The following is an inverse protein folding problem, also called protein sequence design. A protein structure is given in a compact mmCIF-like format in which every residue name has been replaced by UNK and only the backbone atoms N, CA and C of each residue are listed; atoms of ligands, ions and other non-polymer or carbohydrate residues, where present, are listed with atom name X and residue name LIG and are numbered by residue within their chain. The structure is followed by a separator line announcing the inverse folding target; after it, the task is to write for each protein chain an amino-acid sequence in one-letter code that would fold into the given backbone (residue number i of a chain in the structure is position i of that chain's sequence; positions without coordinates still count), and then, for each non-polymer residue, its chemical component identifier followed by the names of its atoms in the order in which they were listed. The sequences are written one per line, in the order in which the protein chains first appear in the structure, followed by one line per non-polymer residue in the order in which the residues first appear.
data_IF_470742315005
#
_entry.id   IF_470742315005
#
_cell.length_a   1.000
_cell.length_b   1.000
_cell.length_c   1.000
_cell.angle_alpha   90.00
_cell.angle_beta   90.00
_cell.angle_gamma   90.00
#
_symmetry.space_group_name_H-M   'P 1'
#
loop_
_entity.id
_entity.type
_entity.pdbx_description
1 polymer ?
#
# COMPACT_ATOMS: atom_id res chain seq x y z
N UNK A 1 -8.85 14.92 1.59
CA UNK A 1 -8.34 14.70 0.53
C UNK A 1 -8.52 13.22 -0.05
N UNK A 2 -8.45 12.50 1.41
CA UNK A 2 -8.73 10.92 1.01
C UNK A 2 -10.37 10.35 0.66
N UNK A 3 -11.22 11.56 1.46
CA UNK A 3 -12.54 11.54 1.52
C UNK A 3 -13.02 11.87 -0.46
N UNK A 4 -12.54 13.02 -0.19
CA UNK A 4 -12.69 13.18 -1.73
C UNK A 4 -12.62 12.46 -3.06
N UNK A 5 -10.96 11.45 -2.76
CA UNK A 5 -11.00 10.55 -3.57
C UNK A 5 -11.52 9.46 -3.73
N UNK A 6 -11.81 9.36 -2.55
CA UNK A 6 -13.37 7.94 -2.70
C UNK A 6 -14.72 8.68 -3.00
N UNK A 7 -14.81 9.49 -2.90
CA UNK A 7 -16.36 10.39 -3.33
C UNK A 7 -15.95 10.13 -4.96
N UNK A 8 -14.70 10.46 -5.63
CA UNK A 8 -14.52 10.61 -7.35
C UNK A 8 -14.80 9.16 -7.45
N UNK A 9 -13.96 8.11 -6.58
CA UNK A 9 -13.67 6.62 -7.35
C UNK A 9 -15.23 6.35 -7.64
N UNK A 10 -15.78 6.53 -6.28
CA UNK A 10 -17.43 5.99 -5.74
C UNK A 10 -18.72 6.81 -6.98
N UNK A 11 -18.29 8.37 -7.50
CA UNK A 11 -18.57 8.78 -8.38
C UNK A 11 -18.45 8.49 -10.01
N UNK A 12 -17.48 8.25 -9.86
CA UNK A 12 -16.86 7.52 -11.57
C UNK A 12 -17.32 5.78 -11.73
N UNK A 13 -17.25 5.22 -10.24
CA UNK A 13 -18.45 3.88 -10.10
C UNK A 13 -19.65 3.98 -10.75
N UNK A 14 -20.22 4.91 -10.06
CA UNK A 14 -21.51 4.85 -9.70
C UNK A 14 -22.01 5.31 -11.12
N UNK A 15 -21.48 6.92 -11.82
CA UNK A 15 -21.86 7.19 -13.37
C UNK A 15 -21.71 6.14 -14.36
N UNK A 16 -21.31 5.20 -14.43
CA UNK A 16 -21.71 4.34 -15.19
C UNK A 16 -22.59 3.48 -15.39
N UNK A 17 -23.51 3.60 -16.49
CA UNK A 17 -25.11 3.18 -16.63
C UNK A 17 -24.89 1.75 -16.86
N UNK A 18 -23.88 1.07 -17.12
CA UNK A 18 -23.30 -0.39 -17.25
C UNK A 18 -23.26 -1.18 -16.15
N UNK A 19 -23.15 -0.52 -15.20
CA UNK A 19 -23.27 -1.54 -13.59
C UNK A 19 -24.06 -1.87 -12.99
N UNK A 20 -24.33 -3.38 -13.60
CA UNK A 20 -25.52 -4.28 -12.84
C UNK A 20 -25.73 -4.09 -11.66
N UNK A 21 -26.97 -4.32 -10.93
CA UNK A 21 -27.04 -4.49 -9.62
C UNK A 21 -25.94 -5.59 -8.71
N UNK A 22 -26.22 -6.68 -9.66
CA UNK A 22 -25.15 -7.61 -9.16
C UNK A 22 -23.37 -7.46 -9.26
N UNK A 23 -23.16 -6.53 -9.60
CA UNK A 23 -21.58 -6.56 -10.04
C UNK A 23 -21.41 -5.18 -8.56
N UNK A 24 -22.00 -4.39 -8.58
CA UNK A 24 -22.09 -4.10 -7.22
C UNK A 24 -21.85 -4.60 -5.72
N UNK A 25 -22.96 -5.56 -5.53
CA UNK A 25 -22.70 -6.73 -4.64
C UNK A 25 -20.95 -7.06 -4.74
N UNK A 26 -20.62 -7.67 -6.15
CA UNK A 26 -19.06 -8.12 -6.02
C UNK A 26 -17.93 -7.12 -5.86
N UNK A 27 -18.24 -6.18 -6.18
CA UNK A 27 -17.86 -5.22 -5.61
C UNK A 27 -17.38 -5.04 -4.47
N UNK A 28 -18.44 -4.91 -3.61
CA UNK A 28 -18.67 -4.36 -2.25
C UNK A 28 -18.20 -5.79 -1.09
N UNK A 29 -18.34 -6.73 -1.61
CA UNK A 29 -17.78 -7.91 -1.33
C UNK A 29 -15.81 -8.12 -1.55
N UNK A 30 -15.79 -7.30 -2.61
CA UNK A 30 -14.12 -7.53 -2.87
C UNK A 30 -13.84 -6.23 -1.97
N UNK A 31 -13.97 -5.04 -1.52
CA UNK A 31 -13.40 -4.30 -0.81
C UNK A 31 -13.28 -4.06 0.72
N UNK A 32 -14.26 -4.95 1.07
CA UNK A 32 -14.17 -5.64 2.36
C UNK A 32 -12.80 -6.43 3.40
N UNK A 33 -12.55 -7.54 2.34
CA UNK A 33 -11.09 -8.17 2.47
C UNK A 33 -9.96 -7.12 2.73
N UNK A 34 -10.39 -6.35 1.27
CA UNK A 34 -9.19 -5.68 0.29
C UNK A 34 -8.83 -4.44 1.73
N UNK A 35 -10.08 -3.92 2.18
CA UNK A 35 -9.25 -3.00 3.48
C UNK A 35 -9.14 -3.92 4.87
N UNK A 36 -9.44 -5.06 4.80
CA UNK A 36 -8.81 -5.52 5.75
C UNK A 36 -7.18 -6.25 6.01
N UNK A 37 -6.92 -5.88 4.60
CA UNK A 37 -5.58 -6.26 4.85
C UNK A 37 -4.52 -5.25 4.75
N UNK A 38 -5.35 -4.15 4.16
CA UNK A 38 -4.69 -3.01 4.07
C UNK A 38 -4.46 -2.57 5.92
N UNK A 39 -5.59 -2.62 6.41
CA UNK A 39 -5.53 -2.08 7.71
C UNK A 39 -4.50 -2.84 8.74
N UNK A 40 -4.54 -4.44 8.31
CA UNK A 40 -3.90 -5.04 9.33
C UNK A 40 -2.30 -5.39 8.58
N UNK A 41 -1.82 -4.85 7.12
CA UNK A 41 -0.79 -4.26 6.97
C UNK A 41 0.01 -3.52 7.35
N UNK A 42 -0.57 -2.67 7.97
CA UNK A 42 -0.16 -1.50 8.29
C UNK A 42 0.21 -1.30 10.09
N UNK A 43 -0.95 -1.91 10.23
CA UNK A 43 -0.78 -2.05 11.50
C UNK A 43 0.89 -2.82 12.38
N UNK A 44 0.91 -3.85 11.29
CA UNK A 44 1.93 -4.70 11.24
C UNK A 44 3.29 -4.19 11.35
N UNK A 45 3.40 -3.52 9.81
CA UNK A 45 4.22 -3.06 9.77
C UNK A 45 4.35 -1.52 10.92
N UNK A 46 3.06 -1.31 11.48
CA UNK A 46 3.72 -0.02 13.30
C UNK A 46 4.29 -1.07 13.94
N UNK A 47 3.56 -2.21 14.23
CA UNK A 47 4.88 -3.08 15.21
C UNK A 47 6.17 -3.25 15.21
N UNK A 48 6.31 -3.69 13.82
CA UNK A 48 7.65 -4.13 13.48
C UNK A 48 8.41 -2.64 13.53
N UNK A 49 8.00 -1.12 13.04
CA UNK A 49 8.95 -0.41 13.19
C UNK A 49 8.68 -0.16 14.42
N UNK A 50 8.12 -0.51 15.63
CA UNK A 50 8.31 0.63 16.86
C UNK A 50 9.22 -0.79 17.69
N UNK A 51 9.01 -1.84 17.51
CA UNK A 51 10.03 -2.91 18.19
C UNK A 51 11.42 -3.53 17.57
N UNK A 52 11.11 -4.08 16.88
CA UNK A 52 12.52 -4.81 16.66
C UNK A 52 13.40 -3.52 15.11
N UNK A 53 12.43 -3.06 13.95
CA UNK A 53 13.20 -1.85 13.63
C UNK A 53 13.64 -0.86 14.72
N UNK A 54 13.29 -0.64 15.46
CA UNK A 54 14.06 0.47 16.38
C UNK A 54 14.96 -0.12 17.07
N UNK A 55 14.87 -1.83 17.23
CA UNK A 55 16.41 -2.22 18.05
C UNK A 55 17.25 -2.17 17.71
N UNK A 56 17.18 -2.21 16.04
CA UNK A 56 18.50 -2.15 14.62
C UNK A 56 18.07 -3.72 14.16
N UNK A 57 17.43 -4.24 14.09
CA UNK A 57 17.70 -5.80 13.47
C UNK A 57 17.12 -5.99 12.47
N UNK A 58 18.45 -6.82 11.89
CA UNK A 58 18.52 -6.58 10.38
C UNK A 58 16.94 -7.42 9.46
N UNK A 59 16.36 -8.31 10.31
CA UNK A 59 15.55 -9.10 9.86
C UNK A 59 13.93 -8.08 9.82
N UNK A 60 14.13 -7.32 10.53
CA UNK A 60 12.85 -6.36 10.66
C UNK A 60 12.91 -5.55 9.27
N UNK A 61 14.13 -4.99 9.08
CA UNK A 61 14.40 -3.95 8.18
C UNK A 61 14.25 -5.01 6.81
N UNK A 62 14.69 -6.68 6.47
CA UNK A 62 14.44 -6.68 5.37
C UNK A 62 13.35 -7.13 4.81
N UNK A 63 12.11 -7.23 6.13
CA UNK A 63 10.81 -8.10 6.26
C UNK A 63 10.29 -6.38 5.45
N UNK A 64 10.38 -5.34 5.93
CA UNK A 64 9.76 -4.23 5.47
C UNK A 64 10.46 -4.05 4.02
N UNK A 65 11.24 -4.37 3.43
CA UNK A 65 11.68 -4.12 1.90
C UNK A 65 11.12 -5.23 1.74
N UNK A 66 11.34 -6.15 1.72
CA UNK A 66 11.01 -7.60 0.63
C UNK A 66 9.20 -7.87 0.92
N UNK A 67 8.35 -6.90 1.42
CA UNK A 67 7.00 -6.85 1.54
C UNK A 67 6.70 -5.80 0.91
N UNK A 68 7.10 -4.62 1.17
CA UNK A 68 6.64 -3.52 0.68
C UNK A 68 7.50 -3.86 -0.87
N UNK A 69 8.62 -4.02 -1.18
CA UNK A 69 8.71 -4.17 -2.49
C UNK A 69 7.77 -4.88 -3.73
N UNK A 70 7.69 -6.00 -2.79
CA UNK A 70 6.66 -7.34 -3.64
C UNK A 70 5.24 -6.05 -3.66
N UNK A 71 4.77 -5.50 -2.92
CA UNK A 71 3.66 -5.26 -2.76
C UNK A 71 3.49 -4.05 -4.09
N UNK A 72 4.42 -3.31 -3.86
CA UNK A 72 4.90 -1.68 -5.04
C UNK A 72 4.92 -2.12 -5.70
N UNK A 73 5.40 -3.44 -6.59
CA UNK A 73 5.75 -4.30 -7.71
C UNK A 73 4.76 -4.87 -8.46
N UNK A 74 3.70 -5.05 -7.75
CA UNK A 74 2.53 -5.57 -7.80
C UNK A 74 1.74 -5.16 -8.23
N UNK A 75 1.60 -3.63 -7.25
CA UNK A 75 0.14 -2.42 -7.37
C UNK A 75 0.58 -2.15 -8.66
N UNK A 76 1.73 -1.57 -8.21
CA UNK A 76 2.52 -0.92 -9.62
C UNK A 76 2.00 -1.45 -11.25
N UNK A 77 1.92 -2.57 -11.19
CA UNK A 77 1.77 -3.61 -11.88
C UNK A 77 0.32 -3.46 -12.77
N UNK A 78 -0.25 -3.84 -11.56
CA UNK A 78 -1.92 -3.68 -12.05
C UNK A 78 -2.47 -2.52 -12.55
N UNK A 79 -2.30 -1.22 -11.73
CA UNK A 79 -1.88 0.23 -11.96
C UNK A 79 -1.73 0.40 -13.76
N UNK A 80 -0.54 0.37 -13.58
CA UNK A 80 -0.37 0.34 -15.08
C UNK A 80 -0.48 -0.68 -16.18
N UNK A 81 -1.48 -1.77 -16.13
CA UNK A 81 -2.28 -2.85 -17.04
C UNK A 81 -3.54 -2.29 -16.98
N UNK A 82 -4.39 -2.18 -16.28
CA UNK A 82 -5.31 -1.49 -16.10
C UNK A 82 -5.58 0.07 -16.26
N UNK A 83 -4.31 1.17 -16.94
CA UNK A 83 -4.42 1.98 -17.09
C UNK A 83 -4.39 3.08 -15.98
N UNK A 84 -4.78 2.85 -15.10
CA UNK A 84 -4.83 3.74 -13.89
C UNK A 84 -3.21 4.36 -13.24
N UNK A 85 -2.89 5.04 -13.91
CA UNK A 85 -1.81 6.41 -13.70
C UNK A 85 -1.95 6.89 -12.23
N UNK A 86 -3.04 7.67 -12.12
CA UNK A 86 -2.79 8.47 -10.77
C UNK A 86 -2.51 7.60 -9.36
N UNK A 87 -3.55 6.80 -9.52
CA UNK A 87 -2.89 5.21 -7.75
C UNK A 87 -1.31 4.86 -8.60
N UNK A 88 -0.58 4.28 -9.76
CA UNK A 88 0.71 4.01 -9.67
C UNK A 88 1.39 5.44 -9.70
N UNK A 89 1.22 6.74 -9.91
CA UNK A 89 2.62 7.88 -10.09
C UNK A 89 2.20 8.37 -8.50
N UNK A 90 1.36 8.73 -8.04
CA UNK A 90 0.66 9.20 -7.00
C UNK A 90 0.80 8.61 -5.80
N UNK A 91 -0.01 7.73 -6.09
CA UNK A 91 -0.35 7.19 -4.69
C UNK A 91 0.63 6.33 -4.40
N UNK A 92 1.28 5.20 -5.34
CA UNK A 92 2.16 4.30 -5.13
C UNK A 92 3.82 5.24 -5.14
N UNK A 93 3.87 6.24 -5.73
CA UNK A 93 5.02 6.76 -5.57
C UNK A 93 5.03 7.27 -4.47
N UNK A 94 4.19 7.98 -3.70
CA UNK A 94 4.25 8.45 -2.57
C UNK A 94 4.16 7.62 -1.33
N UNK A 95 3.85 6.33 -1.40
CA UNK A 95 4.07 5.48 -0.91
C UNK A 95 5.81 4.75 -0.45
N UNK A 96 6.01 4.64 -1.54
CA UNK A 96 7.30 4.49 -1.77
C UNK A 96 8.16 5.50 -0.62
N UNK A 97 8.10 6.73 -1.48
CA UNK A 97 8.55 7.64 -0.94
C UNK A 97 8.59 7.67 1.31
N UNK A 98 7.69 7.69 1.31
CA UNK A 98 7.32 7.23 2.68
C UNK A 98 8.22 6.66 3.20
N UNK A 99 8.09 5.34 2.87
CA UNK A 99 8.82 3.92 3.36
C UNK A 99 10.51 4.01 3.08
N UNK A 100 10.81 4.63 2.08
CA UNK A 100 12.23 4.23 1.65
C UNK A 100 13.30 5.58 2.02
N UNK A 101 12.62 6.47 2.61
CA UNK A 101 13.15 7.59 3.20
C UNK A 101 13.96 6.89 4.31
N UNK A 102 12.95 6.21 5.42
CA UNK A 102 13.80 5.76 6.54
C UNK A 102 14.63 4.67 6.91
N UNK A 103 14.37 4.02 5.42
CA UNK A 103 15.58 2.36 4.94
C UNK A 103 16.53 3.27 4.90
N UNK A 104 16.81 4.22 3.76
CA UNK A 104 17.67 4.69 3.71
C UNK A 104 18.67 5.47 4.52
N UNK A 105 18.15 6.06 5.13
CA UNK A 105 18.39 6.99 6.69
C UNK A 105 19.09 6.39 7.48
N UNK A 106 18.68 4.78 7.82
CA UNK A 106 18.93 3.97 8.57
C UNK A 106 19.77 2.86 8.28
N UNK A 107 19.91 2.28 6.94
CA UNK A 107 20.55 1.62 6.05
C UNK A 107 21.60 1.03 6.93
N UNK A 108 22.98 1.85 7.13
CA UNK A 108 24.01 1.72 7.43
C UNK A 108 23.82 1.95 8.91
N UNK A 109 23.29 2.00 10.08
CA UNK A 109 22.56 1.57 11.36
C UNK A 109 22.26 0.61 11.69
N UNK A 110 21.99 -0.61 10.63
CA UNK A 110 21.75 -2.28 10.43
C UNK A 110 23.06 -2.77 10.86
N UNK A 111 23.62 -2.53 10.10
CA UNK A 111 24.98 -3.42 9.46
C UNK A 111 26.08 -2.88 10.72
N UNK A 112 25.95 -1.76 11.36
CA UNK A 112 27.03 -1.80 12.66
C UNK A 112 26.58 -2.83 14.07
N UNK A 113 25.81 -3.16 13.70
CA UNK A 113 26.01 -4.22 15.02
C UNK A 113 26.04 -5.69 14.49
N UNK A 114 26.65 -6.07 13.48
CA UNK A 114 27.19 -7.08 13.64
C UNK A 114 28.79 -7.42 13.96
#
# INVERSE_FOLDING_TARGET
MYLKYIDILSEVLSNNENITAESKIYLDFIRGPFMATFVTSYLLLAFIAYFPFRKKEEWARNAIVTAFGVWFILDTFYCMYYKIYFQAFVLNGLSFIQKAVPLYFTWNDFRKQK
#
